data_IF_146326877314
#
_entry.id   IF_146326877314
#
_cell.length_a   1.000
_cell.length_b   1.000
_cell.length_c   1.000
_cell.angle_alpha   90.00
_cell.angle_beta   90.00
_cell.angle_gamma   90.00
#
_symmetry.space_group_name_H-M   'P 1'
#
loop_
_entity.id
_entity.type
_entity.pdbx_description
1 polymer ?
#
# COMPACT_ATOMS: atom_id res chain seq x y z
N UNK A 1 19.32 10.34 -0.21
CA UNK A 1 18.08 10.65 0.57
C UNK A 1 16.88 11.01 -0.94
N UNK A 2 15.72 10.58 -1.05
CA UNK A 2 14.42 10.87 -1.99
C UNK A 2 13.42 10.28 -0.94
N UNK A 3 12.28 11.34 -1.56
CA UNK A 3 10.95 11.44 -1.48
C UNK A 3 10.82 10.24 -2.81
N UNK A 4 10.17 9.34 -2.09
CA UNK A 4 9.16 8.38 -2.70
C UNK A 4 7.93 8.17 -2.52
N UNK A 5 6.91 9.03 -3.35
CA UNK A 5 5.75 9.50 -3.70
C UNK A 5 4.47 8.58 -4.10
N UNK A 6 3.69 8.11 -3.10
CA UNK A 6 2.15 8.10 -3.75
C UNK A 6 1.60 8.69 -4.23
N UNK A 7 1.80 9.03 -6.14
CA UNK A 7 1.40 9.67 -6.59
C UNK A 7 -0.48 9.57 -7.15
N UNK A 8 -0.71 8.28 -7.25
CA UNK A 8 -2.34 8.43 -7.31
C UNK A 8 -2.98 9.22 -6.03
N UNK A 9 -2.91 8.98 -5.36
CA UNK A 9 -3.63 9.88 -4.14
C UNK A 9 -3.30 11.58 -4.33
N UNK A 10 -2.31 11.85 -4.39
CA UNK A 10 -1.92 13.31 -5.28
C UNK A 10 -2.80 14.07 -6.23
N UNK A 11 -2.91 13.18 -7.27
CA UNK A 11 -3.11 13.29 -8.64
C UNK A 11 -4.72 12.95 -8.81
N UNK A 12 -5.10 12.23 -8.06
CA UNK A 12 -6.77 12.27 -7.88
C UNK A 12 -7.21 13.27 -7.31
N UNK A 13 -6.76 13.56 -5.62
CA UNK A 13 -7.01 14.95 -4.98
C UNK A 13 -7.25 16.21 -5.78
N UNK A 14 -5.97 16.40 -6.60
CA UNK A 14 -5.92 17.47 -7.35
C UNK A 14 -6.73 17.58 -8.72
N UNK A 15 -7.15 16.68 -9.78
CA UNK A 15 -8.13 16.24 -10.84
C UNK A 15 -9.41 16.89 -10.28
N UNK A 16 -9.87 15.88 -9.00
CA UNK A 16 -11.10 16.11 -8.16
C UNK A 16 -11.42 17.78 -7.89
N UNK A 17 -10.31 17.94 -7.05
CA UNK A 17 -10.86 19.56 -6.55
C UNK A 17 -10.79 20.56 -7.71
N UNK A 18 -10.34 19.92 -9.10
CA UNK A 18 -10.79 21.51 -10.57
C UNK A 18 -11.24 20.96 -10.88
N UNK A 19 -12.42 20.03 -10.93
CA UNK A 19 -13.46 19.54 -11.85
C UNK A 19 -14.69 20.91 -11.12
N UNK A 20 -14.98 20.76 -12.30
CA UNK A 20 -16.24 21.95 -12.68
C UNK A 20 -17.70 21.28 -13.18
N UNK A 21 -18.77 21.24 -12.64
CA UNK A 21 -20.16 21.01 -13.46
C UNK A 21 -20.61 21.80 -13.84
N UNK A 22 -21.19 21.81 -15.29
CA UNK A 22 -22.12 22.47 -15.45
C UNK A 22 -23.20 21.77 -15.92
N UNK A 23 -24.20 22.80 -15.53
CA UNK A 23 -25.79 21.94 -15.58
C UNK A 23 -26.16 22.72 -16.71
N UNK A 24 -26.96 22.07 -17.51
CA UNK A 24 -27.75 22.93 -19.12
C UNK A 24 -28.60 22.77 -18.83
N UNK A 25 -29.45 22.10 -17.80
CA UNK A 25 -30.70 21.88 -17.33
C UNK A 25 -31.39 20.73 -18.29
N UNK A 26 -32.34 20.17 -18.23
CA UNK A 26 -32.94 19.51 -18.65
C UNK A 26 -32.17 17.34 -18.61
N UNK A 27 -31.74 17.01 -16.57
CA UNK A 27 -31.02 16.10 -16.80
C UNK A 27 -29.97 15.92 -16.78
N UNK A 28 -29.45 17.02 -17.93
CA UNK A 28 -27.94 17.53 -18.49
C UNK A 28 -27.09 17.96 -17.52
N UNK A 29 -26.13 16.94 -16.54
CA UNK A 29 -24.69 17.43 -16.18
C UNK A 29 -23.52 17.63 -17.07
N UNK A 30 -22.51 18.00 -16.88
CA UNK A 30 -21.46 17.94 -17.39
C UNK A 30 -20.42 18.56 -16.51
N UNK A 31 -19.66 16.97 -16.77
CA UNK A 31 -18.50 17.68 -15.59
C UNK A 31 -17.19 17.91 -16.28
N UNK A 32 -16.27 18.85 -16.15
CA UNK A 32 -15.05 19.62 -17.08
C UNK A 32 -14.17 19.62 -15.95
N UNK A 33 -12.48 19.86 -16.36
CA UNK A 33 -11.78 20.26 -15.98
C UNK A 33 -10.51 21.31 -16.67
N UNK A 34 -10.00 22.31 -16.28
CA UNK A 34 -9.14 22.94 -16.65
C UNK A 34 -7.87 21.80 -16.74
N UNK A 35 -6.65 21.36 -17.82
CA UNK A 35 -5.77 20.69 -17.15
C UNK A 35 -4.82 21.57 -16.39
N UNK A 36 -4.27 22.17 -17.10
CA UNK A 36 -3.50 24.02 -16.82
C UNK A 36 -3.62 23.95 -14.94
N UNK A 37 -4.87 24.02 -14.57
CA UNK A 37 -5.40 24.07 -13.20
C UNK A 37 -4.98 22.62 -12.19
N UNK A 38 -5.47 21.70 -13.20
CA UNK A 38 -5.09 20.17 -12.31
C UNK A 38 -3.75 19.96 -12.05
N UNK A 39 -2.95 20.12 -13.37
CA UNK A 39 -1.40 19.92 -12.92
C UNK A 39 -0.96 21.39 -11.95
N UNK A 40 -1.04 22.30 -11.96
CA UNK A 40 -0.34 23.48 -11.06
C UNK A 40 -0.72 23.11 -9.42
N UNK A 41 -1.89 22.46 -9.68
CA UNK A 41 -2.44 21.64 -8.59
C UNK A 41 -1.51 20.79 -7.82
N UNK A 42 -1.38 19.64 -8.73
CA UNK A 42 -0.39 18.33 -8.58
C UNK A 42 1.25 18.79 -8.26
N UNK A 43 1.58 19.90 -8.72
CA UNK A 43 2.65 20.87 -9.05
C UNK A 43 3.35 21.23 -7.46
N UNK A 44 2.06 22.18 -6.55
CA UNK A 44 2.22 23.01 -5.81
C UNK A 44 1.60 21.71 -4.53
N UNK A 45 1.05 20.80 -4.41
CA UNK A 45 1.07 19.53 -3.41
C UNK A 45 2.73 18.83 -3.41
N UNK A 46 3.48 18.71 -4.85
CA UNK A 46 4.82 18.47 -4.55
C UNK A 46 5.90 19.24 -4.17
N UNK A 47 5.99 20.35 -4.69
CA UNK A 47 6.19 21.64 -4.22
C UNK A 47 6.16 21.68 -2.45
N UNK A 48 5.32 21.30 -1.92
CA UNK A 48 4.68 21.70 -0.47
C UNK A 48 4.92 20.34 0.09
N UNK A 49 4.94 19.24 -0.16
CA UNK A 49 5.81 18.05 0.25
C UNK A 49 7.78 18.21 0.34
N UNK A 50 8.02 18.62 -0.84
CA UNK A 50 9.29 18.71 -0.08
C UNK A 50 9.99 19.94 0.28
N UNK A 51 9.07 21.09 0.67
CA UNK A 51 8.89 22.37 1.76
C UNK A 51 9.33 21.57 3.07
N UNK A 52 7.41 20.82 3.46
CA UNK A 52 7.44 20.41 4.71
C UNK A 52 8.80 19.33 5.21
N UNK A 53 9.18 18.95 4.24
CA UNK A 53 10.31 17.76 4.48
C UNK A 53 11.74 18.19 4.51
N UNK A 54 12.21 19.39 4.01
CA UNK A 54 13.27 20.17 4.32
C UNK A 54 13.91 20.30 2.69
N UNK A 55 12.76 20.48 1.55
CA UNK A 55 13.53 20.66 0.68
C UNK A 55 14.59 19.64 -0.27
N UNK A 56 13.75 18.02 -0.74
CA UNK A 56 14.42 17.48 -1.49
C UNK A 56 14.67 17.57 -2.61
N UNK A 57 15.29 17.72 -3.57
CA UNK A 57 15.31 18.37 -4.92
C UNK A 57 15.20 16.82 -6.01
N UNK A 58 15.29 15.38 -4.81
CA UNK A 58 14.72 14.35 -5.90
C UNK A 58 13.54 13.55 -5.23
N UNK A 59 12.80 13.37 -6.32
CA UNK A 59 11.17 12.94 -6.35
C UNK A 59 11.51 11.44 -7.20
N UNK A 60 10.85 10.68 -6.83
CA UNK A 60 10.80 9.72 -7.44
C UNK A 60 8.77 9.20 -7.07
N UNK A 61 7.83 9.29 -8.39
CA UNK A 61 6.58 9.06 -8.05
C UNK A 61 6.07 7.83 -8.80
N UNK A 62 5.32 6.91 -7.97
CA UNK A 62 4.32 5.71 -8.01
C UNK A 62 3.18 5.94 -8.28
N UNK A 63 2.73 5.09 -9.38
CA UNK A 63 1.92 5.08 -10.24
C UNK A 63 0.85 3.26 -9.87
N UNK A 64 0.08 3.52 -9.63
CA UNK A 64 -0.79 1.94 -9.81
C UNK A 64 -1.12 1.22 -11.25
N UNK A 65 -0.44 0.27 -11.28
CA UNK A 65 -0.94 -0.55 -12.88
C UNK A 65 -2.36 -0.88 -12.90
N UNK A 66 -2.83 -0.42 -14.32
CA UNK A 66 -4.16 -1.09 -14.01
C UNK A 66 -4.60 -3.01 -14.16
N UNK A 67 -3.25 -3.40 -13.89
CA UNK A 67 -3.53 -4.86 -14.05
C UNK A 67 -3.09 -5.20 -12.26
N UNK A 68 -3.55 -5.85 -11.27
CA UNK A 68 -3.32 -6.51 -10.23
C UNK A 68 -3.39 -7.67 -9.91
N UNK A 69 -2.06 -8.11 -9.27
CA UNK A 69 -1.74 -9.78 -8.93
C UNK A 69 -2.80 -10.34 -8.13
N UNK A 70 -3.03 -9.31 -7.26
CA UNK A 70 -4.26 -10.08 -5.87
C UNK A 70 -5.45 -10.26 -6.84
N UNK A 71 -5.83 -9.72 -7.92
CA UNK A 71 -7.08 -10.25 -8.44
C UNK A 71 -7.00 -11.85 -8.67
N UNK A 72 -5.25 -12.43 -9.40
CA UNK A 72 -5.34 -14.23 -9.22
C UNK A 72 -5.67 -14.41 -7.69
N UNK A 73 -5.83 -14.20 -6.76
CA UNK A 73 -5.98 -14.54 -5.72
C UNK A 73 -7.57 -14.62 -5.21
N UNK A 74 -7.64 -13.48 -5.34
CA UNK A 74 -9.28 -12.68 -4.72
C UNK A 74 -9.59 -12.40 -6.23
N UNK A 75 -10.70 -12.62 -7.13
CA UNK A 75 -10.85 -12.40 -8.69
C UNK A 75 -11.83 -10.68 -7.91
N UNK A 76 -12.45 -10.93 -7.18
CA UNK A 76 -13.30 -9.66 -6.60
C UNK A 76 -12.67 -8.78 -6.01
N UNK A 77 -11.03 -8.82 -5.57
CA UNK A 77 -10.63 -7.70 -4.84
C UNK A 77 -10.54 -6.17 -5.57
N UNK A 78 -10.91 -5.39 -5.08
CA UNK A 78 -11.27 -4.13 -4.97
C UNK A 78 -12.13 -4.06 -6.36
N UNK A 79 -13.01 -5.05 -6.49
CA UNK A 79 -13.95 -4.98 -7.51
C UNK A 79 -15.22 -3.93 -7.22
N UNK A 80 -15.88 -3.97 -6.51
CA UNK A 80 -16.73 -2.94 -6.16
C UNK A 80 -16.92 -1.61 -6.21
N UNK A 81 -14.95 -1.29 -6.26
CA UNK A 81 -15.13 0.03 -6.78
C UNK A 81 -15.22 0.42 -8.01
N UNK A 82 -16.55 1.62 -8.27
CA UNK A 82 -16.97 1.69 -9.40
C UNK A 82 -16.74 2.96 -9.58
N UNK A 83 -15.61 3.57 -9.13
CA UNK A 83 -15.27 4.98 -8.84
C UNK A 83 -14.72 5.49 -10.31
N UNK A 84 -15.62 6.46 -11.33
CA UNK A 84 -14.13 7.41 -12.09
C UNK A 84 -13.45 7.89 -12.15
N UNK A 85 -12.13 7.68 -12.70
CA UNK A 85 -11.07 8.56 -12.17
C UNK A 85 -11.64 9.99 -12.79
N UNK A 86 -11.55 10.96 -11.87
CA UNK A 86 -11.29 12.22 -12.19
C UNK A 86 -10.89 12.84 -13.59
N UNK A 87 -11.36 13.74 -14.24
CA UNK A 87 -11.42 14.31 -15.68
C UNK A 87 -9.76 14.69 -15.39
N UNK A 88 -8.75 14.86 -16.83
CA UNK A 88 -7.57 15.48 -17.09
C UNK A 88 -6.68 13.81 -16.42
N UNK A 89 -7.02 13.30 -15.60
CA UNK A 89 -6.32 12.43 -14.55
C UNK A 89 -5.03 11.87 -15.23
N UNK A 90 -5.90 10.90 -16.27
CA UNK A 90 -4.42 10.14 -16.98
C UNK A 90 -3.50 11.49 -18.32
N UNK A 91 -4.11 12.22 -18.27
CA UNK A 91 -3.25 13.37 -18.93
C UNK A 91 -2.22 14.23 -18.15
N UNK A 92 -2.71 14.43 -16.68
CA UNK A 92 -1.82 14.64 -15.98
C UNK A 92 -0.75 13.77 -15.35
N UNK A 93 -0.87 12.35 -15.56
CA UNK A 93 0.25 11.43 -15.05
C UNK A 93 0.86 11.04 -16.42
N UNK A 94 0.75 11.60 -17.75
CA UNK A 94 1.50 11.65 -18.75
C UNK A 94 2.48 12.57 -18.90
N UNK A 95 1.87 13.89 -18.34
CA UNK A 95 2.83 14.77 -18.46
C UNK A 95 3.79 14.65 -17.05
N UNK A 96 3.59 14.22 -15.57
CA UNK A 96 4.69 13.91 -14.92
C UNK A 96 5.92 13.20 -15.17
N UNK A 97 5.21 11.94 -16.34
CA UNK A 97 6.41 11.17 -16.67
C UNK A 97 7.48 11.87 -17.18
N UNK A 98 7.36 12.99 -18.47
CA UNK A 98 7.89 14.05 -19.01
C UNK A 98 9.35 14.85 -17.97
N UNK A 99 8.36 15.20 -17.09
CA UNK A 99 8.67 15.93 -16.30
C UNK A 99 9.87 15.20 -14.54
N UNK A 100 9.44 14.40 -14.25
CA UNK A 100 9.80 13.65 -13.17
C UNK A 100 9.89 11.92 -13.08
N UNK A 101 10.77 11.04 -12.58
CA UNK A 101 11.13 9.84 -12.40
C UNK A 101 9.76 9.25 -11.83
N UNK A 102 8.96 8.53 -12.94
CA UNK A 102 7.65 7.86 -12.96
C UNK A 102 8.56 6.43 -12.59
N UNK A 103 8.26 5.41 -11.72
CA UNK A 103 7.56 4.11 -11.77
C UNK A 103 6.48 3.68 -11.85
N UNK A 104 6.02 3.01 -12.67
CA UNK A 104 4.67 1.83 -13.00
C UNK A 104 5.38 0.61 -13.61
N UNK A 105 5.19 -0.59 -12.43
CA UNK A 105 5.34 -1.71 -12.43
C UNK A 105 3.99 -2.57 -13.25
N UNK A 106 4.28 -2.81 -13.76
CA UNK A 106 2.94 -4.19 -14.43
C UNK A 106 2.83 -5.07 -13.30
N UNK A 107 1.70 -5.38 -12.94
CA UNK A 107 0.34 -6.36 -12.07
C UNK A 107 1.04 -5.55 -10.68
N UNK A 108 1.31 -4.67 -10.46
CA UNK A 108 1.55 -3.85 -9.03
C UNK A 108 0.87 -2.71 -8.89
N UNK A 109 0.45 -2.70 -7.38
CA UNK A 109 0.17 -1.24 -7.08
C UNK A 109 0.94 -0.87 -7.06
N UNK A 110 0.80 0.87 -6.70
CA UNK A 110 1.68 1.94 -5.81
C UNK A 110 3.03 1.48 -4.86
N UNK A 111 1.60 0.89 -4.06
CA UNK A 111 2.01 0.64 -2.54
C UNK A 111 3.49 -0.41 -2.89
N UNK A 112 3.04 -1.19 -3.31
CA UNK A 112 3.68 -2.52 -3.96
C UNK A 112 5.38 -1.90 -4.21
N UNK A 113 4.88 -1.02 -5.53
CA UNK A 113 6.21 -0.79 -5.70
C UNK A 113 7.12 0.34 -5.23
N UNK A 114 6.25 1.01 -4.17
CA UNK A 114 6.88 1.49 -2.93
C UNK A 114 7.99 1.18 -2.43
N UNK A 115 6.81 -0.06 -1.87
CA UNK A 115 7.95 -1.12 -1.03
C UNK A 115 8.83 -1.50 -1.11
N UNK A 116 9.32 -1.89 -2.44
CA UNK A 116 9.93 -2.71 -2.82
C UNK A 116 11.20 -1.85 -3.42
N UNK A 117 10.54 -0.48 -3.74
CA UNK A 117 12.00 0.37 -4.10
C UNK A 117 12.19 0.57 -2.66
N UNK A 118 11.63 0.83 -1.84
CA UNK A 118 12.00 1.64 0.09
C UNK A 118 12.95 0.69 0.75
N UNK A 119 12.67 -1.07 0.29
CA UNK A 119 13.51 -1.92 1.14
C UNK A 119 14.99 -2.18 0.37
N UNK A 120 14.58 -2.18 -1.26
CA UNK A 120 15.56 -2.28 -1.91
C UNK A 120 17.17 -1.02 -1.41
N UNK A 121 16.49 -0.10 -1.04
CA UNK A 121 16.95 1.59 -1.32
C UNK A 121 17.08 1.84 0.05
N UNK A 122 17.32 1.75 1.25
CA UNK A 122 17.11 2.27 2.62
C UNK A 122 17.22 3.67 2.75
N UNK A 123 16.82 4.68 3.20
CA UNK A 123 17.16 5.65 3.77
C UNK A 123 16.59 6.70 3.16
N UNK A 124 15.61 6.33 2.31
CA UNK A 124 14.50 6.97 1.30
C UNK A 124 13.39 7.59 2.32
N UNK A 125 12.58 8.05 2.19
CA UNK A 125 11.86 8.56 2.29
C UNK A 125 10.01 8.47 1.44
N UNK A 126 9.01 7.43 2.70
CA UNK A 126 7.95 7.18 1.55
C UNK A 126 7.14 8.70 2.14
N UNK A 127 5.86 9.42 1.26
CA UNK A 127 5.12 9.50 1.22
C UNK A 127 3.57 8.93 0.92
N UNK A 128 2.91 8.47 1.75
CA UNK A 128 1.82 8.13 1.39
C UNK A 128 0.67 8.84 2.77
N UNK A 129 -0.85 8.63 2.32
CA UNK A 129 -1.39 8.79 3.53
C UNK A 129 -2.15 7.62 4.01
N UNK A 130 -1.44 6.12 3.21
CA UNK A 130 -2.39 5.03 3.48
C UNK A 130 -1.71 4.20 4.68
N UNK A 131 -2.58 3.93 5.52
CA UNK A 131 -2.00 3.17 6.48
C UNK A 131 -1.44 1.84 6.31
N UNK A 132 -1.69 1.52 4.94
CA UNK A 132 -0.60 0.12 5.03
C UNK A 132 0.54 0.39 4.45
N UNK A 133 1.15 1.40 4.46
CA UNK A 133 2.40 1.45 4.46
C UNK A 133 2.95 1.57 5.57
N UNK A 134 2.39 1.58 6.90
CA UNK A 134 3.12 0.88 8.26
C UNK A 134 3.39 -0.47 8.13
N UNK A 135 3.30 -0.86 7.20
CA UNK A 135 4.20 -2.40 7.07
C UNK A 135 5.78 -2.35 6.27
N UNK A 136 6.11 -1.35 5.46
CA UNK A 136 7.25 -0.91 5.33
C UNK A 136 8.41 -0.66 5.87
N UNK A 137 9.58 -1.11 6.32
CA UNK A 137 10.44 -0.37 7.61
C UNK A 137 10.87 0.71 6.95
N UNK A 138 11.38 1.60 7.84
CA UNK A 138 11.89 3.30 7.45
C UNK A 138 11.08 4.52 7.73
N UNK A 139 11.37 5.22 7.19
CA UNK A 139 10.86 6.71 6.83
C UNK A 139 9.42 6.53 6.04
N UNK A 140 8.08 7.08 7.29
CA UNK A 140 6.86 7.22 6.34
C UNK A 140 6.23 8.95 7.04
N UNK A 141 5.96 9.91 5.48
CA UNK A 141 5.13 10.58 6.16
C UNK A 141 4.00 10.68 5.51
N UNK A 142 3.13 10.31 6.56
CA UNK A 142 1.68 10.38 6.51
C UNK A 142 0.87 12.22 5.79
N UNK A 143 1.91 13.16 5.60
CA UNK A 143 0.71 14.39 5.44
C UNK A 143 0.83 14.81 6.74
N UNK A 144 1.18 14.37 7.42
CA UNK A 144 0.50 14.92 9.29
C UNK A 144 2.07 14.87 9.91
N UNK A 145 2.87 13.79 10.05
CA UNK A 145 3.98 13.59 10.83
C UNK A 145 4.90 12.42 9.71
N UNK A 146 6.06 12.61 10.16
CA UNK A 146 7.04 11.68 9.77
C UNK A 146 7.17 10.02 10.96
N UNK A 147 7.17 8.96 10.58
CA UNK A 147 7.03 8.29 11.34
C UNK A 147 8.57 7.39 10.91
N UNK A 148 9.08 6.58 11.93
CA UNK A 148 10.06 5.55 11.64
C UNK A 148 9.46 4.41 12.16
N UNK A 149 9.34 3.26 10.84
CA UNK A 149 8.86 2.05 11.24
C UNK A 149 9.88 1.13 11.04
N UNK A 150 10.12 0.10 12.61
CA UNK A 150 11.24 -0.86 12.64
C UNK A 150 10.22 -2.22 11.52
N UNK A 151 11.58 -3.12 11.57
CA UNK A 151 10.80 -4.29 10.82
C UNK A 151 9.64 -4.73 11.32
N UNK A 152 10.23 -5.00 13.07
CA UNK A 152 8.97 -5.61 13.57
C UNK A 152 7.77 -4.85 13.53
N UNK A 153 7.62 -3.92 13.54
CA UNK A 153 6.46 -3.27 13.29
C UNK A 153 5.51 -2.91 12.30
N UNK A 154 6.41 -3.16 11.42
CA UNK A 154 5.92 -3.64 9.69
C UNK A 154 4.98 -5.16 9.76
N UNK A 155 5.97 -6.09 10.26
CA UNK A 155 5.62 -7.24 10.70
C UNK A 155 4.53 -7.83 11.32
N UNK A 156 4.43 -6.75 12.40
CA UNK A 156 3.30 -6.76 13.26
C UNK A 156 1.52 -6.08 12.94
N UNK A 157 2.32 -5.31 11.61
CA UNK A 157 1.22 -4.58 10.85
C UNK A 157 0.47 -5.26 9.99
N UNK A 158 1.62 -5.81 9.59
CA UNK A 158 1.02 -7.32 8.58
C UNK A 158 -0.19 -8.24 9.25
N UNK A 159 0.37 -8.75 10.05
CA UNK A 159 -0.35 -9.86 11.06
C UNK A 159 -1.82 -9.25 11.49
N UNK A 160 -2.12 -7.43 11.98
CA UNK A 160 -2.98 -7.44 12.30
C UNK A 160 -4.00 -6.49 11.72
N UNK A 161 -3.55 -6.64 9.99
CA UNK A 161 -3.85 -6.34 8.65
C UNK A 161 -5.14 -7.62 8.24
N UNK A 162 -4.45 -8.90 8.54
CA UNK A 162 -4.50 -10.12 8.61
C UNK A 162 -6.26 -10.20 9.28
N UNK A 163 -5.59 -10.48 10.22
CA UNK A 163 -7.27 -10.17 11.15
C UNK A 163 -7.93 -9.55 10.44
N UNK A 164 -7.91 -8.51 10.65
CA UNK A 164 -8.85 -7.30 10.09
C UNK A 164 -9.54 -7.31 9.39
N UNK A 165 -8.74 -7.49 8.33
CA UNK A 165 -9.26 -7.31 6.77
C UNK A 165 -9.34 -5.81 6.21
N UNK A 166 -9.34 -5.67 5.12
CA UNK A 166 -10.01 -4.22 4.43
C UNK A 166 -11.29 -4.46 3.52
N UNK A 167 -12.42 -3.87 4.29
CA UNK A 167 -13.57 -3.59 3.24
C UNK A 167 -13.22 -3.33 1.96
N UNK A 168 -12.15 -1.76 2.14
CA UNK A 168 -12.37 -0.84 0.93
C UNK A 168 -11.38 -1.71 0.12
N UNK A 169 -10.87 -2.92 0.05
CA UNK A 169 -10.40 -3.87 -0.53
C UNK A 169 -10.98 -4.90 -1.08
N UNK A 170 -12.25 -5.42 -0.59
CA UNK A 170 -13.21 -6.35 -0.96
C UNK A 170 -12.46 -7.78 0.21
N UNK A 171 -11.59 -7.39 1.05
CA UNK A 171 -11.43 -9.00 2.12
C UNK A 171 -11.90 -8.74 3.27
N UNK A 172 -12.18 -9.44 3.98
CA UNK A 172 -13.07 -9.22 5.29
C UNK A 172 -12.40 -9.57 6.21
N UNK A 173 -11.51 -10.58 6.57
CA UNK A 173 -10.39 -10.81 7.33
C UNK A 173 -11.39 -11.58 8.08
N UNK A 174 -11.10 -11.80 9.86
CA UNK A 174 -11.97 -12.48 10.73
C UNK A 174 -13.52 -11.57 11.40
N UNK A 175 -14.63 -12.57 10.78
CA UNK A 175 -15.68 -11.71 10.95
C UNK A 175 -15.68 -11.12 12.72
N UNK A 176 -15.99 -10.13 12.62
CA UNK A 176 -15.81 -9.04 14.29
C UNK A 176 -14.74 -8.15 14.50
N UNK A 177 -13.80 -8.78 13.99
CA UNK A 177 -12.38 -8.28 14.43
C UNK A 177 -11.79 -7.25 13.57
N UNK A 178 -11.72 -6.07 14.06
CA UNK A 178 -11.18 -4.72 13.26
C UNK A 178 -10.01 -4.83 14.13
N UNK A 179 -9.45 -3.72 13.57
CA UNK A 179 -7.74 -3.35 13.90
C UNK A 179 -7.49 -3.12 15.31
N UNK A 180 -8.38 -2.39 16.25
CA UNK A 180 -8.33 -2.46 17.29
C UNK A 180 -8.43 -3.67 18.24
N UNK A 181 -9.01 -4.47 17.92
CA UNK A 181 -9.88 -5.99 18.44
C UNK A 181 -8.58 -6.75 17.76
N UNK A 182 -7.75 -7.17 16.82
CA UNK A 182 -6.47 -7.61 16.54
C UNK A 182 -5.37 -7.25 17.00
N UNK A 183 -5.26 -5.77 17.46
CA UNK A 183 -4.15 -5.51 18.02
C UNK A 183 -4.11 -6.02 19.70
N UNK A 184 -5.81 -6.24 20.26
CA UNK A 184 -5.74 -6.70 21.48
C UNK A 184 -5.63 -8.26 21.98
N UNK A 185 -5.72 -8.84 20.43
CA UNK A 185 -5.38 -10.34 20.50
C UNK A 185 -3.78 -11.03 20.25
N UNK A 186 -3.57 -10.13 19.45
CA UNK A 186 -1.52 -10.18 19.30
C UNK A 186 -0.88 -9.51 20.91
N UNK A 187 -1.46 -8.76 21.96
CA UNK A 187 -0.92 -8.07 22.81
C UNK A 187 -1.24 -9.22 23.86
N UNK A 188 -2.29 -9.72 23.45
CA UNK A 188 -2.85 -10.89 25.12
C UNK A 188 -1.87 -12.66 24.76
N UNK A 189 -1.98 -13.14 23.07
CA UNK A 189 -1.41 -14.22 22.70
C UNK A 189 -0.28 -14.13 22.02
N UNK A 190 0.39 -12.49 21.56
CA UNK A 190 1.92 -12.76 21.06
C UNK A 190 1.53 -12.91 19.22
N UNK A 191 2.64 -11.99 18.66
CA UNK A 191 2.68 -11.70 17.16
C UNK A 191 3.13 -13.44 16.56
N UNK A 192 2.27 -13.99 16.16
CA UNK A 192 2.83 -15.09 15.59
C UNK A 192 1.36 -15.61 14.20
N UNK A 193 1.93 -16.69 13.64
CA UNK A 193 1.13 -17.23 12.35
C UNK A 193 0.14 -18.06 13.46
N UNK A 194 0.48 -18.85 14.23
CA UNK A 194 0.04 -19.49 15.16
C UNK A 194 -1.65 -19.34 15.69
N UNK A 195 -1.17 -17.60 16.16
CA UNK A 195 -2.16 -16.68 16.92
C UNK A 195 -3.14 -16.09 15.95
N UNK A 196 -2.59 -16.34 14.43
CA UNK A 196 -3.60 -15.93 13.25
C UNK A 196 -4.57 -17.33 12.80
N UNK A 197 -3.82 -18.24 12.69
CA UNK A 197 -4.56 -19.01 12.62
C UNK A 197 -5.85 -19.84 13.36
N UNK A 198 -5.35 -19.53 14.68
CA UNK A 198 -6.20 -19.80 15.69
C UNK A 198 -7.46 -19.00 15.37
N UNK A 199 -7.42 -17.79 15.19
CA UNK A 199 -8.24 -16.71 15.50
C UNK A 199 -9.42 -16.91 14.63
N UNK A 200 -8.71 -17.50 13.26
CA UNK A 200 -9.42 -17.92 11.87
C UNK A 200 -10.43 -19.28 12.40
N UNK A 201 -9.95 -19.87 12.93
CA UNK A 201 -10.66 -21.38 13.70
C UNK A 201 -11.92 -21.11 14.76
N UNK A 202 -11.05 -20.08 15.28
CA UNK A 202 -12.21 -19.94 16.33
C UNK A 202 -13.59 -19.22 15.57
N UNK A 203 -13.57 -19.02 14.30
CA UNK A 203 -14.71 -18.36 13.53
C UNK A 203 -15.05 -19.24 12.35
N UNK A 204 -14.84 -20.37 12.41
CA UNK A 204 -14.86 -21.84 11.91
C UNK A 204 -14.27 -21.04 10.12
N UNK A 205 -13.39 -20.86 10.39
CA UNK A 205 -12.68 -20.51 9.37
C UNK A 205 -11.25 -20.93 9.16
N UNK A 206 -10.30 -21.60 8.02
CA UNK A 206 -9.37 -22.15 7.77
C UNK A 206 -8.27 -21.36 7.82
N UNK A 207 -7.16 -22.22 7.95
CA UNK A 207 -5.52 -21.98 7.79
C UNK A 207 -6.08 -20.76 6.19
N UNK A 208 -6.04 -22.23 5.27
CA UNK A 208 -6.26 -21.15 4.37
C UNK A 208 -6.64 -19.78 3.69
N UNK A 209 -7.95 -19.98 4.28
CA UNK A 209 -8.43 -18.18 4.22
C UNK A 209 -7.30 -17.67 5.37
N UNK A 210 -6.94 -17.94 6.31
CA UNK A 210 -6.03 -16.85 6.82
C UNK A 210 -4.96 -16.66 5.78
N UNK A 211 -4.25 -17.42 5.29
CA UNK A 211 -3.44 -17.33 3.91
C UNK A 211 -3.79 -16.55 3.08
N UNK A 212 -4.70 -16.28 2.66
CA UNK A 212 -5.21 -15.66 1.56
C UNK A 212 -5.38 -14.39 1.83
N UNK A 213 -5.92 -13.80 2.94
CA UNK A 213 -6.25 -12.80 4.12
C UNK A 213 -4.51 -12.07 3.84
N UNK A 214 -3.64 -12.72 4.87
CA UNK A 214 -2.14 -12.80 4.73
C UNK A 214 -1.58 -12.29 3.60
N UNK A 215 -1.80 -12.66 2.39
CA UNK A 215 -1.40 -12.36 1.17
C UNK A 215 -1.95 -11.28 0.43
N UNK A 216 -3.33 -11.13 0.75
CA UNK A 216 -3.78 -9.86 -0.19
C UNK A 216 -3.41 -8.44 0.69
N UNK A 217 -3.54 -8.63 2.43
CA UNK A 217 -3.10 -7.69 2.69
C UNK A 217 -1.03 -7.38 2.52
N UNK A 218 -0.48 -8.22 2.42
CA UNK A 218 0.52 -8.38 2.30
C UNK A 218 1.07 -6.71 1.29
N UNK A 219 2.00 -5.86 1.68
CA UNK A 219 2.58 -4.90 0.69
C UNK A 219 4.17 -5.69 0.93
N UNK A 220 4.49 -5.95 -0.70
CA UNK A 220 5.68 -6.17 -1.11
C UNK A 220 6.62 -5.74 -1.20
N UNK A 221 7.73 -5.81 -0.45
CA UNK A 221 9.43 -5.90 -0.13
C UNK A 221 9.98 -6.49 -1.20
N UNK A 222 11.24 -5.89 -1.39
CA UNK A 222 12.12 -6.77 -2.45
C UNK A 222 12.48 -8.03 -2.60
N UNK A 223 12.67 -8.44 -1.10
CA UNK A 223 12.13 -10.14 -0.71
C UNK A 223 10.86 -10.56 -1.31
N UNK A 224 10.11 -10.00 -0.98
CA UNK A 224 8.59 -10.57 -1.62
C UNK A 224 8.29 -10.20 -3.74
N UNK A 225 9.71 -9.70 -4.25
CA UNK A 225 9.68 -9.85 -5.23
C UNK A 225 10.52 -10.08 -5.97
N UNK A 226 10.34 -11.34 -7.46
CA UNK A 226 11.43 -11.80 -8.04
C UNK A 226 11.68 -10.48 -9.66
N UNK A 227 12.98 -10.44 -9.30
CA UNK A 227 12.88 -8.77 -10.28
C UNK A 227 13.62 -9.08 -11.51
N UNK A 228 13.61 -10.93 -12.04
CA UNK A 228 14.34 -11.53 -12.98
C UNK A 228 12.70 -11.29 -13.55
N UNK A 229 11.85 -12.56 -13.18
CA UNK A 229 10.59 -12.84 -13.56
C UNK A 229 9.65 -11.77 -13.63
N UNK A 230 10.01 -10.94 -13.07
CA UNK A 230 9.36 -9.69 -12.87
C UNK A 230 7.98 -10.16 -12.38
N UNK A 231 7.81 -10.98 -11.20
CA UNK A 231 6.63 -11.65 -10.40
C UNK A 231 6.25 -11.23 -8.81
N UNK A 232 5.75 -11.09 -8.26
CA UNK A 232 5.61 -11.21 -6.80
C UNK A 232 5.75 -12.67 -6.68
N UNK A 233 6.52 -12.72 -5.41
CA UNK A 233 6.50 -13.65 -4.36
C UNK A 233 5.31 -13.60 -3.64
N UNK A 234 4.93 -15.29 -3.53
CA UNK A 234 3.63 -14.61 -2.73
C UNK A 234 4.41 -15.06 -1.10
N UNK A 235 3.38 -14.32 -0.44
CA UNK A 235 3.67 -14.61 0.98
C UNK A 235 3.04 -15.95 1.71
N UNK A 236 4.13 -16.70 2.59
CA UNK A 236 3.90 -17.24 3.19
C UNK A 236 4.54 -17.68 4.58
N UNK A 237 3.85 -18.56 5.86
CA UNK A 237 4.44 -18.50 7.23
C UNK A 237 5.83 -19.09 6.92
N UNK A 238 6.89 -18.68 7.84
CA UNK A 238 7.61 -20.22 7.96
C UNK A 238 7.21 -21.19 9.31
N UNK A 239 7.68 -22.26 9.45
CA UNK A 239 6.88 -23.12 10.34
C UNK A 239 7.24 -22.56 11.86
N UNK A 240 7.79 -22.06 12.51
CA UNK A 240 7.50 -20.90 13.10
C UNK A 240 7.79 -19.29 13.42
N UNK A 241 6.91 -19.24 12.47
CA UNK A 241 6.68 -17.57 12.08
C UNK A 241 6.25 -16.76 13.51
N UNK A 242 7.16 -15.93 14.23
CA UNK A 242 6.67 -15.14 15.54
C UNK A 242 7.04 -13.97 15.45
N UNK A 243 6.86 -13.13 15.99
CA UNK A 243 7.87 -11.59 16.17
C UNK A 243 7.75 -11.48 17.67
N UNK A 244 9.11 -11.69 17.98
CA UNK A 244 9.42 -11.69 19.37
C UNK A 244 9.81 -10.28 20.17
N UNK A 245 9.21 -9.96 21.33
CA UNK A 245 9.60 -8.37 21.85
C UNK A 245 10.75 -8.48 22.35
N UNK A 246 11.38 -8.86 22.33
CA UNK A 246 13.12 -8.81 23.26
C UNK A 246 14.19 -8.67 22.03
N UNK A 247 14.28 -8.91 20.31
CA UNK A 247 15.47 -9.23 19.91
C UNK A 247 14.78 -8.38 18.80
N UNK A 248 14.13 -7.99 18.37
CA UNK A 248 13.72 -7.56 16.60
C UNK A 248 14.28 -8.42 15.67
N UNK A 249 14.31 -9.43 16.16
CA UNK A 249 15.13 -10.77 14.82
C UNK A 249 13.90 -11.77 14.71
N UNK A 250 13.50 -11.82 13.54
CA UNK A 250 12.92 -12.73 12.53
C UNK A 250 13.92 -14.12 13.17
N UNK A 251 13.02 -15.12 14.02
CA UNK A 251 13.96 -16.38 14.08
C UNK A 251 13.86 -17.11 12.19
N UNK A 252 14.84 -17.24 11.75
CA UNK A 252 15.38 -17.51 10.43
C UNK A 252 15.37 -18.91 11.21
N UNK A 253 14.48 -19.72 10.50
CA UNK A 253 14.86 -21.36 10.20
C UNK A 253 14.41 -21.33 8.83
N UNK A 254 15.27 -21.42 8.26
CA UNK A 254 14.89 -21.87 6.83
C UNK A 254 15.80 -20.98 5.94
N UNK A 255 17.18 -21.10 5.44
CA UNK A 255 17.81 -20.82 4.93
C UNK A 255 18.87 -21.37 4.20
N UNK A 256 18.30 -23.16 4.86
CA UNK A 256 19.72 -24.24 4.03
C UNK A 256 18.88 -25.09 3.68
N UNK A 257 18.34 -25.06 2.75
CA UNK A 257 17.91 -25.98 1.78
C UNK A 257 17.63 -25.70 0.42
N UNK A 258 19.20 -25.20 -0.06
CA UNK A 258 19.22 -24.92 -1.78
C UNK A 258 20.96 -25.00 -2.05
N UNK A 259 21.69 -26.41 -1.71
CA UNK A 259 22.66 -27.00 -2.20
C UNK A 259 22.81 -27.66 -3.39
#
# INVERSE_FOLDING_TARGET
>A
MKLLIDCDYIVYKCCAATETEIDFGEDLIVVTSNFTDAYNCVKRELEKIQRDLGGFDDLILFFTSPNNFRKKILPEYKGHRQRKKPCGFKRVINNLKIEHKVILKDTLEADDALGIYATKFPGNIIVSPDKDMRQIPGKLYDFNETVDITPEDGARWHLIQTLAGDNTDGYAGVPGIGVKKAMKIFEEEGYSWKTVVKTFEEKDMTEEDALVNARLARILTVDDYDSEKKEPILWSPGADYRIDDATGTRTEADRDTNK
#
